data_IF_571865987438
#
_entry.id   IF_571865987438
#
_cell.length_a   1.000
_cell.length_b   1.000
_cell.length_c   1.000
_cell.angle_alpha   90.00
_cell.angle_beta   90.00
_cell.angle_gamma   90.00
#
_symmetry.space_group_name_H-M   'P 1'
#
loop_
_entity.id
_entity.type
_entity.pdbx_description
1 polymer ?
#
# COMPACT_ATOMS: atom_id res chain seq x y z
N UNK A 1 82.13 14.75 -34.66
CA UNK A 1 81.62 14.63 -36.08
C UNK A 1 79.85 12.89 -35.55
N UNK A 2 79.09 12.79 -36.52
CA UNK A 2 78.57 13.48 -37.38
C UNK A 2 77.13 13.17 -37.27
N UNK A 3 75.87 14.51 -37.71
CA UNK A 3 74.64 14.27 -38.10
C UNK A 3 74.29 13.19 -38.24
N UNK A 4 72.86 12.91 -37.94
CA UNK A 4 71.92 12.72 -38.10
C UNK A 4 70.62 12.49 -38.85
N UNK A 5 69.30 11.81 -38.61
CA UNK A 5 68.13 11.45 -39.30
C UNK A 5 66.94 11.35 -38.59
N UNK A 6 66.27 12.35 -38.72
CA UNK A 6 64.64 13.02 -38.26
C UNK A 6 63.91 13.75 -39.64
N UNK A 7 63.00 14.22 -39.41
CA UNK A 7 61.63 13.96 -39.07
C UNK A 7 60.93 12.70 -39.51
N UNK A 8 59.42 12.56 -39.70
CA UNK A 8 58.28 13.29 -39.97
C UNK A 8 57.14 12.28 -39.97
N UNK A 9 56.12 12.26 -39.06
CA UNK A 9 55.27 13.63 -38.82
C UNK A 9 54.53 13.56 -37.02
N UNK A 10 54.16 14.63 -36.37
CA UNK A 10 53.62 16.05 -36.62
C UNK A 10 53.01 16.60 -37.25
N UNK A 11 51.54 16.24 -36.18
CA UNK A 11 50.21 17.10 -36.25
C UNK A 11 50.34 17.89 -34.79
N UNK A 12 50.30 18.89 -34.57
CA UNK A 12 50.16 20.01 -33.14
C UNK A 12 49.73 21.53 -33.80
N UNK A 13 48.32 21.32 -33.69
CA UNK A 13 47.71 22.85 -33.82
C UNK A 13 46.66 22.48 -33.10
N UNK A 14 45.95 23.75 -32.18
CA UNK A 14 46.21 24.68 -31.40
C UNK A 14 45.65 24.91 -30.37
N UNK A 15 45.87 25.84 -29.49
CA UNK A 15 45.30 26.16 -28.33
C UNK A 15 43.83 26.84 -28.53
N UNK A 16 43.34 26.67 -27.66
CA UNK A 16 42.26 27.66 -26.99
C UNK A 16 42.39 27.79 -25.75
N UNK A 17 42.95 29.02 -25.04
CA UNK A 17 43.54 29.48 -23.85
C UNK A 17 42.96 30.60 -23.03
N UNK A 18 41.98 30.89 -21.99
CA UNK A 18 41.69 31.84 -21.46
C UNK A 18 42.59 31.98 -20.10
N UNK A 19 43.11 32.74 -19.83
CA UNK A 19 43.76 33.19 -18.18
C UNK A 19 42.54 33.81 -17.67
N UNK A 20 42.49 33.39 -16.18
CA UNK A 20 41.39 34.09 -15.44
C UNK A 20 41.20 32.95 -14.15
N UNK A 21 42.66 33.49 -13.34
CA UNK A 21 42.71 33.26 -11.41
C UNK A 21 41.70 33.90 -10.92
N UNK A 22 40.76 33.44 -10.19
CA UNK A 22 40.27 34.72 -9.50
C UNK A 22 39.35 33.51 -7.93
N UNK A 23 39.59 33.66 -6.96
CA UNK A 23 38.97 32.74 -5.84
C UNK A 23 37.85 33.61 -5.23
N UNK A 24 36.80 33.63 -6.75
CA UNK A 24 35.18 34.07 -6.09
C UNK A 24 33.78 33.35 -5.44
N UNK A 25 34.52 32.93 -4.20
CA UNK A 25 33.47 32.93 -3.21
C UNK A 25 32.10 31.80 -4.14
N UNK A 26 31.49 31.20 -3.42
CA UNK A 26 30.14 30.88 -2.73
C UNK A 26 29.40 31.61 -2.50
N UNK A 27 28.40 31.88 -3.68
CA UNK A 27 27.17 32.90 -3.52
C UNK A 27 25.92 31.98 -2.56
N UNK A 28 26.09 32.47 -2.06
CA UNK A 28 24.52 31.84 -1.07
C UNK A 28 23.65 32.09 -1.83
N UNK A 29 22.84 31.46 -2.85
CA UNK A 29 22.21 32.03 -3.13
C UNK A 29 20.72 32.04 -2.60
N UNK A 30 20.70 33.29 -1.44
CA UNK A 30 19.48 33.89 -0.63
C UNK A 30 18.65 33.95 -1.77
N UNK A 31 17.97 34.03 -2.64
CA UNK A 31 16.91 33.91 -2.82
C UNK A 31 15.36 33.67 -1.91
N UNK A 32 15.20 34.46 -1.45
CA UNK A 32 14.01 34.40 -0.41
C UNK A 32 13.21 33.45 -1.03
N UNK A 33 13.13 32.20 -1.10
CA UNK A 33 11.89 30.82 -1.23
C UNK A 33 10.97 32.03 -0.03
N UNK A 34 9.51 32.36 -0.64
CA UNK A 34 9.02 32.27 0.33
C UNK A 34 8.33 31.17 0.67
N UNK A 35 9.25 30.45 2.09
CA UNK A 35 8.71 29.37 2.66
C UNK A 35 7.07 29.95 3.03
N UNK A 36 6.64 28.84 2.74
CA UNK A 36 5.09 28.73 3.04
C UNK A 36 5.18 27.92 3.90
N UNK A 37 5.58 28.99 5.63
CA UNK A 37 5.27 28.76 6.72
C UNK A 37 3.81 28.28 7.20
N UNK A 38 3.39 27.09 6.78
CA UNK A 38 2.43 26.48 7.44
C UNK A 38 2.35 26.53 8.58
N UNK A 39 1.65 27.43 9.53
CA UNK A 39 1.94 28.03 11.06
C UNK A 39 1.38 26.60 11.66
N UNK A 40 2.39 26.04 12.30
CA UNK A 40 2.44 25.17 13.69
C UNK A 40 0.79 24.75 13.63
N UNK A 41 0.30 23.71 12.86
CA UNK A 41 -0.94 23.49 13.34
C UNK A 41 -1.14 22.54 14.68
N UNK A 42 -1.98 23.41 15.42
CA UNK A 42 -2.15 23.24 16.80
C UNK A 42 -2.42 21.40 16.70
N UNK A 43 -2.04 20.65 17.57
CA UNK A 43 -2.17 19.34 17.35
C UNK A 43 -3.35 19.15 18.19
N UNK A 44 -4.54 19.31 17.80
CA UNK A 44 -5.38 18.58 18.13
C UNK A 44 -5.37 17.33 18.65
N UNK A 45 -5.37 16.60 19.97
CA UNK A 45 -5.38 15.66 20.07
C UNK A 45 -5.64 14.30 19.29
N UNK A 46 -4.45 13.73 19.11
CA UNK A 46 -5.03 12.12 18.03
C UNK A 46 -6.15 11.77 18.45
N UNK A 47 -7.08 11.31 17.91
CA UNK A 47 -8.24 10.81 18.49
C UNK A 47 -7.54 9.55 18.36
N UNK A 48 -8.45 8.53 19.63
CA UNK A 48 -7.51 7.32 19.26
C UNK A 48 -8.17 6.30 18.20
N UNK A 49 -7.07 5.29 17.77
CA UNK A 49 -7.22 4.84 17.08
C UNK A 49 -8.85 3.41 17.40
N UNK A 50 -9.31 2.71 16.14
CA UNK A 50 -10.56 2.24 15.96
C UNK A 50 -10.05 0.79 16.44
N UNK A 51 -10.53 0.27 18.02
CA UNK A 51 -10.23 -1.42 18.13
C UNK A 51 -11.33 -1.88 17.79
N UNK A 52 -11.34 -3.45 17.53
CA UNK A 52 -12.26 -4.59 18.03
C UNK A 52 -11.81 -5.72 19.10
N UNK A 53 -12.09 -6.09 19.63
CA UNK A 53 -11.42 -7.20 20.55
C UNK A 53 -12.90 -8.06 21.16
N UNK A 54 -12.27 -9.19 20.21
CA UNK A 54 -13.26 -10.57 20.94
C UNK A 54 -13.01 -11.83 21.13
N UNK A 55 -12.91 -12.22 22.24
CA UNK A 55 -12.51 -13.35 22.93
C UNK A 55 -13.39 -14.33 23.50
N UNK A 56 -13.26 -15.20 22.98
CA UNK A 56 -13.54 -16.58 23.74
C UNK A 56 -13.00 -17.96 23.71
N UNK A 57 -13.44 -19.50 24.23
CA UNK A 57 -12.59 -20.72 24.21
C UNK A 57 -12.15 -20.68 22.57
N UNK A 58 -12.28 -20.56 21.95
CA UNK A 58 -12.77 -20.70 19.87
C UNK A 58 -11.77 -20.06 19.51
N UNK A 59 -12.04 -18.44 19.66
CA UNK A 59 -11.46 -17.26 19.01
C UNK A 59 -11.10 -16.29 19.75
N UNK A 60 -9.89 -15.90 19.92
CA UNK A 60 -9.12 -14.82 20.46
C UNK A 60 -8.87 -13.58 18.81
N UNK A 61 -10.22 -12.91 19.05
CA UNK A 61 -9.49 -11.46 17.77
C UNK A 61 -9.54 -10.24 17.97
N UNK A 62 -8.44 -9.97 17.38
CA UNK A 62 -8.07 -8.07 17.44
C UNK A 62 -8.14 -7.40 16.02
N UNK A 63 -8.92 -6.20 15.93
CA UNK A 63 -8.83 -5.50 14.50
C UNK A 63 -8.56 -4.30 15.01
N UNK A 64 -7.51 -3.66 14.42
CA UNK A 64 -7.36 -2.14 14.48
C UNK A 64 -6.98 -1.19 13.33
N UNK A 65 -7.75 -0.25 13.33
CA UNK A 65 -7.20 0.77 12.12
C UNK A 65 -7.29 2.14 12.89
N UNK A 66 -6.38 2.92 12.44
CA UNK A 66 -5.80 4.65 12.94
C UNK A 66 -7.10 5.52 12.62
N UNK A 67 -7.51 6.44 13.73
CA UNK A 67 -8.21 7.34 13.53
C UNK A 67 -8.32 8.45 12.25
N UNK A 68 -7.26 8.43 11.97
CA UNK A 68 -7.26 9.28 10.86
C UNK A 68 -7.73 8.37 9.32
N UNK A 69 -7.63 7.16 9.50
CA UNK A 69 -8.38 6.31 8.58
C UNK A 69 -9.86 6.52 8.66
N UNK A 70 -10.43 6.00 9.77
CA UNK A 70 -11.54 6.58 10.14
C UNK A 70 -12.39 7.76 10.15
N UNK A 71 -11.52 9.08 9.70
CA UNK A 71 -12.00 9.99 9.76
C UNK A 71 -12.67 10.34 8.21
N UNK A 72 -11.72 9.19 7.48
CA UNK A 72 -12.27 9.09 6.00
C UNK A 72 -13.54 8.60 5.53
N UNK A 73 -14.69 8.63 5.97
CA UNK A 73 -16.12 8.01 5.94
C UNK A 73 -16.21 6.88 5.16
N UNK A 74 -16.43 7.16 3.40
CA UNK A 74 -16.25 5.88 2.76
C UNK A 74 -15.13 4.77 3.35
N UNK A 75 -13.61 5.02 3.70
CA UNK A 75 -12.81 4.30 4.40
C UNK A 75 -12.99 3.51 5.45
N UNK A 76 -13.34 4.64 6.09
CA UNK A 76 -14.17 4.04 7.52
C UNK A 76 -15.00 2.68 7.61
N UNK A 77 -16.61 2.77 6.15
CA UNK A 77 -17.05 2.20 5.75
C UNK A 77 -16.75 0.54 5.61
N UNK A 78 -15.84 0.70 4.77
CA UNK A 78 -14.68 -0.26 4.05
C UNK A 78 -13.87 -1.11 5.77
N UNK A 79 -13.16 -0.36 6.10
CA UNK A 79 -12.67 -1.14 7.28
C UNK A 79 -13.57 -1.57 8.18
N UNK A 80 -14.94 -1.08 8.95
CA UNK A 80 -15.98 -2.00 9.58
C UNK A 80 -16.49 -3.31 8.59
N UNK A 81 -16.97 -2.95 7.16
CA UNK A 81 -17.32 -4.21 6.71
C UNK A 81 -16.24 -5.21 6.48
N UNK A 82 -14.71 -4.60 6.34
CA UNK A 82 -13.94 -5.81 6.32
C UNK A 82 -13.34 -6.12 7.72
N UNK A 83 -13.64 -5.65 8.71
CA UNK A 83 -13.74 -5.78 10.25
C UNK A 83 -14.69 -7.28 10.19
N UNK A 84 -15.93 -6.88 10.19
CA UNK A 84 -17.01 -7.77 10.18
C UNK A 84 -16.99 -8.93 9.02
N UNK A 85 -16.54 -8.84 7.58
CA UNK A 85 -16.39 -9.98 7.34
C UNK A 85 -14.82 -10.67 7.79
N UNK A 86 -13.89 -10.67 8.54
CA UNK A 86 -12.93 -11.16 8.94
C UNK A 86 -13.48 -11.87 10.29
N UNK A 87 -14.09 -11.48 10.96
CA UNK A 87 -14.60 -11.68 12.09
C UNK A 87 -15.21 -13.45 11.72
N UNK A 88 -16.15 -12.66 10.41
CA UNK A 88 -17.29 -14.18 10.35
C UNK A 88 -16.45 -14.88 9.37
N UNK A 89 -15.28 -14.54 9.11
CA UNK A 89 -14.35 -15.96 8.52
C UNK A 89 -14.03 -16.84 9.55
N UNK A 90 -13.39 -16.01 10.78
CA UNK A 90 -12.89 -16.83 11.62
C UNK A 90 -13.18 -17.25 12.58
N UNK A 91 -14.60 -16.65 12.75
CA UNK A 91 -15.92 -17.41 13.50
C UNK A 91 -16.06 -18.64 13.36
N UNK A 92 -16.46 -18.49 12.12
CA UNK A 92 -16.74 -20.09 11.25
C UNK A 92 -15.30 -20.91 11.09
N UNK A 93 -14.39 -20.97 10.70
CA UNK A 93 -13.12 -21.71 10.74
C UNK A 93 -12.83 -22.15 12.34
N UNK A 94 -12.95 -21.54 13.46
CA UNK A 94 -12.98 -22.16 14.85
C UNK A 94 -13.82 -22.95 15.01
N UNK A 95 -15.07 -22.75 14.72
CA UNK A 95 -16.50 -23.51 15.04
C UNK A 95 -15.95 -24.66 14.41
N UNK A 96 -16.03 -24.83 13.17
CA UNK A 96 -15.50 -25.73 12.39
C UNK A 96 -14.61 -26.31 13.06
N UNK A 97 -13.15 -26.06 13.15
CA UNK A 97 -12.07 -26.65 13.94
C UNK A 97 -12.82 -27.48 15.27
N UNK A 98 -13.87 -26.58 15.77
CA UNK A 98 -13.84 -26.83 17.29
C UNK A 98 -14.87 -28.33 17.07
N UNK A 99 -15.68 -27.88 16.12
CA UNK A 99 -16.80 -28.99 16.12
C UNK A 99 -15.94 -30.59 15.43
N UNK A 100 -14.84 -30.65 14.71
CA UNK A 100 -14.17 -31.69 13.93
C UNK A 100 -13.26 -32.35 15.07
N UNK A 101 -12.51 -31.37 15.99
CA UNK A 101 -12.16 -31.61 17.10
C UNK A 101 -12.52 -32.83 17.69
N UNK A 102 -14.26 -32.19 18.23
CA UNK A 102 -14.73 -33.47 19.15
C UNK A 102 -15.52 -34.76 18.25
N UNK A 103 -15.83 -34.27 16.98
CA UNK A 103 -16.00 -35.56 16.33
C UNK A 103 -15.04 -36.35 15.45
N UNK A 104 -13.95 -36.26 16.34
CA UNK A 104 -12.34 -36.58 15.74
C UNK A 104 -11.83 -37.20 17.24
N UNK A 105 -12.05 -37.15 18.57
CA UNK A 105 -11.57 -36.71 19.76
C UNK A 105 -10.21 -36.43 20.12
N UNK A 106 -10.05 -35.55 19.71
CA UNK A 106 -8.71 -34.57 19.51
C UNK A 106 -8.91 -32.90 20.53
N UNK A 107 -7.24 -33.09 21.28
CA UNK A 107 -7.93 -31.63 21.74
C UNK A 107 -7.89 -30.37 20.99
N UNK A 108 -8.89 -29.71 20.90
CA UNK A 108 -8.97 -28.33 20.29
C UNK A 108 -8.80 -27.33 20.79
N UNK A 109 -7.41 -26.24 20.24
CA UNK A 109 -6.62 -25.20 20.54
C UNK A 109 -7.69 -24.15 20.04
N UNK A 110 -7.98 -22.96 20.82
CA UNK A 110 -8.67 -22.00 19.99
C UNK A 110 -7.66 -21.00 19.12
N UNK A 111 -8.63 -20.80 18.05
CA UNK A 111 -7.80 -19.71 17.05
C UNK A 111 -7.86 -18.18 17.56
N UNK A 112 -6.28 -17.92 16.75
CA UNK A 112 -5.99 -16.16 17.17
C UNK A 112 -6.17 -15.66 15.68
N UNK A 113 -6.76 -14.23 15.55
CA UNK A 113 -6.64 -13.47 14.52
C UNK A 113 -6.39 -12.22 14.73
N UNK A 114 -5.56 -11.11 14.21
CA UNK A 114 -5.04 -9.82 14.85
C UNK A 114 -4.56 -9.44 13.15
N UNK A 115 -5.10 -7.88 13.17
CA UNK A 115 -4.87 -7.31 12.13
C UNK A 115 -4.97 -5.92 12.23
N UNK A 116 -3.81 -5.48 12.77
CA UNK A 116 -3.37 -3.93 12.42
C UNK A 116 -2.91 -3.14 11.79
N UNK A 117 -4.18 -2.00 11.19
CA UNK A 117 -3.18 -0.94 9.93
C UNK A 117 -2.97 -0.08 10.55
N UNK A 118 -1.91 0.49 9.75
CA UNK A 118 -0.97 2.01 10.05
C UNK A 118 -1.43 2.49 8.60
N UNK A 119 -0.96 4.05 8.63
CA UNK A 119 -1.03 4.74 7.63
C UNK A 119 0.38 4.74 6.95
N UNK A 120 1.16 4.71 5.84
CA UNK A 120 2.38 4.34 5.35
C UNK A 120 3.12 6.01 4.54
N UNK A 121 1.60 6.19 3.79
CA UNK A 121 1.51 7.47 3.44
C UNK A 121 0.26 8.14 2.90
N UNK A 122 0.23 9.39 3.17
CA UNK A 122 -0.94 10.22 3.03
C UNK A 122 -0.71 10.96 1.55
N UNK A 123 -1.57 11.40 0.71
CA UNK A 123 -1.54 12.23 0.01
C UNK A 123 -2.74 13.16 -0.70
N UNK A 124 -2.53 14.26 -1.01
CA UNK A 124 -4.07 14.58 -1.30
C UNK A 124 -5.33 14.01 -2.73
N UNK A 125 -4.34 12.83 -3.26
CA UNK A 125 -5.36 12.00 -4.03
C UNK A 125 -5.16 10.92 -3.39
N UNK A 126 -4.30 10.11 -2.88
CA UNK A 126 -4.22 8.62 -2.08
C UNK A 126 -4.00 8.39 -0.87
N UNK A 127 -4.46 7.98 -0.43
CA UNK A 127 -4.04 7.11 1.19
C UNK A 127 -3.17 5.90 0.95
N UNK A 128 -2.17 5.71 1.51
CA UNK A 128 -1.65 4.16 1.36
C UNK A 128 -1.60 3.49 3.01
N UNK A 129 -2.14 2.71 3.26
CA UNK A 129 -2.21 1.76 4.30
C UNK A 129 -1.59 0.13 4.18
N UNK A 130 -0.71 -0.21 5.33
CA UNK A 130 -0.37 -1.19 5.61
C UNK A 130 -0.81 -1.84 6.70
N UNK A 131 -1.34 -3.03 7.00
CA UNK A 131 -1.52 -4.20 8.00
C UNK A 131 -0.80 -5.51 7.78
N UNK A 132 -0.20 -5.61 9.25
CA UNK A 132 0.56 -5.90 10.39
C UNK A 132 -0.42 -7.33 11.25
N UNK A 133 0.10 -8.39 10.68
CA UNK A 133 -0.93 -9.23 11.66
C UNK A 133 -0.33 -10.49 11.77
N UNK A 134 -1.46 -11.42 12.41
CA UNK A 134 -1.22 -12.88 12.75
C UNK A 134 -2.22 -13.49 13.12
N UNK A 135 -2.13 -14.85 12.17
CA UNK A 135 -3.07 -16.36 12.06
C UNK A 135 -2.54 -17.19 12.83
N UNK A 136 -3.20 -18.03 13.75
CA UNK A 136 -3.28 -19.31 14.60
C UNK A 136 -4.74 -19.73 14.57
N UNK A 137 -4.07 -21.53 13.97
CA UNK A 137 -5.21 -22.56 13.73
C UNK A 137 -4.57 -23.52 14.40
N UNK A 138 -4.54 -23.69 15.73
CA UNK A 138 -4.12 -24.84 16.37
C UNK A 138 -2.82 -25.50 16.47
N UNK A 139 -2.05 -25.13 15.45
CA UNK A 139 -0.64 -25.88 14.94
C UNK A 139 0.27 -25.60 16.46
N UNK A 140 1.75 -25.24 15.96
CA UNK A 140 3.06 -25.58 17.03
C UNK A 140 3.10 -23.80 16.89
N UNK A 141 2.96 -23.29 16.14
CA UNK A 141 2.85 -21.60 16.33
C UNK A 141 2.07 -21.07 15.22
N UNK A 142 1.64 -19.83 15.16
CA UNK A 142 0.49 -18.76 14.40
C UNK A 142 1.90 -18.42 12.96
N UNK A 143 1.07 -18.10 12.43
CA UNK A 143 1.59 -17.09 11.31
C UNK A 143 1.97 -15.80 10.88
N UNK A 144 2.41 -15.04 11.07
CA UNK A 144 2.58 -13.09 11.04
C UNK A 144 2.30 -13.24 9.67
N UNK A 145 1.62 -11.98 9.00
CA UNK A 145 1.51 -11.23 7.56
C UNK A 145 1.54 -10.10 7.57
N UNK A 146 1.68 -9.60 6.31
CA UNK A 146 1.81 -8.18 6.05
C UNK A 146 0.93 -8.25 4.37
N UNK A 147 -0.28 -7.04 4.47
CA UNK A 147 -0.90 -7.04 3.94
C UNK A 147 -0.96 -5.07 3.31
N UNK A 148 -1.11 -4.22 1.71
CA UNK A 148 -1.43 -3.68 1.22
C UNK A 148 -2.21 -2.90 1.15
N UNK A 149 -2.54 -1.94 0.88
CA UNK A 149 -4.05 -1.20 0.18
C UNK A 149 -3.74 0.64 -0.19
N UNK A 150 -4.02 0.32 -0.95
CA UNK A 150 -3.95 2.01 -1.27
C UNK A 150 -5.79 2.55 -1.81
N UNK A 151 -6.02 3.57 -1.06
CA UNK A 151 -7.31 4.04 -1.32
C UNK A 151 -7.14 5.13 -2.14
N UNK A 152 -8.31 5.68 -2.98
CA UNK A 152 -8.29 6.60 -3.56
C UNK A 152 -9.57 7.35 -2.96
N UNK A 153 -8.69 8.76 -2.44
CA UNK A 153 -9.48 9.61 -1.71
C UNK A 153 -11.00 10.11 -2.24
N UNK A 154 -10.55 10.60 -3.23
CA UNK A 154 -11.71 11.50 -4.30
C UNK A 154 -12.52 10.39 -5.09
N UNK A 155 -11.83 8.99 -5.59
CA UNK A 155 -13.17 8.36 -5.51
C UNK A 155 -13.86 7.21 -4.81
N UNK A 156 -13.25 7.82 -3.46
CA UNK A 156 -14.10 7.04 -2.77
C UNK A 156 -13.64 5.61 -2.72
N UNK A 157 -12.70 4.91 -3.01
CA UNK A 157 -12.45 3.54 -3.19
C UNK A 157 -11.30 3.08 -2.84
N UNK A 158 -11.07 1.63 -3.03
CA UNK A 158 -9.60 0.78 -2.67
C UNK A 158 -9.57 0.67 -4.21
N UNK A 159 -8.57 0.82 -4.50
CA UNK A 159 -7.56 0.49 -5.66
C UNK A 159 -7.44 -0.69 -6.04
N UNK A 160 -7.11 -1.53 -7.17
CA UNK A 160 -7.34 -2.75 -6.80
C UNK A 160 -5.39 -2.96 -7.62
N UNK A 161 -4.88 -3.69 -7.02
CA UNK A 161 -3.60 -4.12 -6.99
C UNK A 161 -3.59 -4.77 -8.39
N UNK A 162 -3.98 -5.55 -9.16
CA UNK A 162 -4.55 -7.01 -10.07
C UNK A 162 -4.70 -5.97 -11.23
N UNK A 163 -3.57 -6.69 -12.53
CA UNK A 163 -3.85 -6.00 -13.39
C UNK A 163 -5.13 -6.46 -14.51
N UNK A 164 -6.06 -6.86 -13.74
CA UNK A 164 -7.60 -7.37 -14.24
C UNK A 164 -8.05 -5.70 -14.10
N UNK A 165 -7.86 -5.61 -13.46
CA UNK A 165 -8.36 -3.52 -12.92
C UNK A 165 -7.88 -2.49 -14.13
N UNK A 166 -6.32 -2.84 -14.33
CA UNK A 166 -6.05 -1.49 -15.41
C UNK A 166 -6.43 -2.33 -16.35
N UNK A 167 -7.00 -3.50 -17.06
CA UNK A 167 -7.67 -4.19 -18.05
C UNK A 167 -9.12 -3.42 -18.11
N UNK A 168 -10.17 -3.25 -17.21
CA UNK A 168 -11.37 -2.39 -16.99
C UNK A 168 -11.51 -1.13 -17.42
N UNK A 169 -10.15 -0.57 -16.92
CA UNK A 169 -10.04 0.75 -17.04
C UNK A 169 -9.62 1.07 -18.90
N UNK A 170 -9.44 0.30 -19.57
CA UNK A 170 -9.57 0.68 -20.99
C UNK A 170 -10.48 0.44 -21.40
N UNK A 171 -10.98 1.93 -22.48
CA UNK A 171 -11.97 2.10 -23.18
C UNK A 171 -12.75 0.85 -24.10
N UNK A 172 -14.18 0.96 -24.56
CA UNK A 172 -14.81 -0.18 -25.10
C UNK A 172 -14.01 -0.70 -26.08
N UNK A 173 -13.77 0.18 -27.13
CA UNK A 173 -13.49 0.09 -28.39
C UNK A 173 -12.09 -0.56 -28.58
N UNK A 174 -11.25 -0.38 -27.56
CA UNK A 174 -9.93 -1.12 -27.38
C UNK A 174 -9.69 -2.70 -26.91
N UNK A 175 -10.67 -2.69 -25.99
CA UNK A 175 -10.80 -4.03 -25.48
C UNK A 175 -11.60 -5.01 -25.83
N UNK A 176 -12.16 -5.01 -27.27
CA UNK A 176 -12.32 -5.96 -28.30
C UNK A 176 -10.75 -6.47 -28.90
N UNK A 177 -10.00 -5.37 -29.33
CA UNK A 177 -8.56 -5.81 -30.45
C UNK A 177 -7.83 -6.11 -28.76
N UNK A 178 -7.88 -6.17 -27.73
CA UNK A 178 -7.15 -6.75 -26.94
C UNK A 178 -7.99 -8.54 -26.57
N UNK A 179 -9.38 -8.72 -26.58
CA UNK A 179 -9.52 -10.29 -26.25
C UNK A 179 -9.02 -11.09 -27.60
N UNK A 180 -9.02 -10.42 -29.11
CA UNK A 180 -9.18 -10.76 -30.35
C UNK A 180 -7.44 -11.14 -30.39
N UNK A 181 -6.56 -10.63 -29.89
CA UNK A 181 -5.05 -10.66 -29.14
C UNK A 181 -4.61 -11.67 -28.09
N UNK A 182 -5.49 -11.99 -27.78
CA UNK A 182 -5.04 -12.57 -26.13
C UNK A 182 -5.85 -14.15 -25.49
N UNK A 183 -6.97 -14.24 -26.52
CA UNK A 183 -7.69 -15.46 -26.65
C UNK A 183 -8.33 -15.78 -25.27
N UNK A 184 -8.33 -15.11 -24.22
CA UNK A 184 -8.86 -14.78 -23.33
C UNK A 184 -10.14 -13.96 -22.97
N UNK A 185 -11.30 -14.52 -22.54
CA UNK A 185 -12.62 -13.45 -22.21
C UNK A 185 -12.09 -12.83 -21.05
N UNK A 186 -12.15 -11.36 -21.28
CA UNK A 186 -11.71 -10.32 -20.40
C UNK A 186 -13.38 -10.05 -19.58
N UNK A 187 -13.50 -11.28 -18.63
CA UNK A 187 -15.10 -10.92 -18.12
C UNK A 187 -14.15 -10.05 -16.75
N UNK A 188 -14.50 -8.70 -16.73
CA UNK A 188 -14.64 -7.16 -15.83
C UNK A 188 -16.34 -7.81 -15.35
N UNK A 189 -15.92 -8.61 -14.54
CA UNK A 189 -16.89 -8.83 -13.17
C UNK A 189 -17.08 -6.90 -12.38
N UNK A 190 -18.15 -6.82 -12.11
CA UNK A 190 -17.95 -5.30 -11.31
C UNK A 190 -18.12 -6.38 -9.52
N UNK A 191 -17.22 -5.61 -9.23
CA UNK A 191 -17.07 -5.95 -7.45
C UNK A 191 -19.11 -5.74 -7.29
N UNK A 192 -19.92 -6.77 -6.67
CA UNK A 192 -21.02 -6.17 -5.96
C UNK A 192 -20.73 -5.08 -4.79
N UNK A 193 -21.17 -3.86 -5.38
CA UNK A 193 -21.39 -3.19 -4.35
C UNK A 193 -22.49 -3.24 -3.32
N UNK A 194 -22.12 -3.53 -1.37
CA UNK A 194 -22.72 -3.64 -0.79
C UNK A 194 -23.69 -2.55 -0.68
N UNK A 195 -24.17 -2.39 -1.30
CA UNK A 195 -25.49 -1.93 -1.31
C UNK A 195 -26.90 -1.85 -2.17
N UNK A 196 -27.36 -3.27 -0.87
CA UNK A 196 -29.06 -3.56 -1.27
C UNK A 196 -29.07 -4.51 0.05
N UNK A 197 -29.36 -4.07 0.96
CA UNK A 197 -30.81 -4.62 1.93
C UNK A 197 -31.65 -3.62 1.93
N UNK A 198 -32.69 -3.85 1.71
CA UNK A 198 -34.10 -3.01 1.85
C UNK A 198 -34.29 -3.12 3.66
N UNK A 199 -35.03 -2.17 3.83
CA UNK A 199 -35.76 -1.93 5.73
C UNK A 199 -36.40 -3.21 6.16
#
# INVERSE_FOLDING_TARGET
MRYVATPIWAYMLILAGCSGGDEQRIQENNTTAAANAVAPQEIAPAAEDVVTERKDEALDYEYRWPSAAAAIAPLNQWLQSHNDDQYAKWRNMAEEAQKDARANDFPFSGYSYQQNWVTVADTPRALVMEAQGYEYTGGAHGMPFTVSMIWDKAAGKRLASGWRSRMCSIPPRWRAWWAMLSARNLMCSEPKNAAAMPN
#
